data_IF_866899165344
#
_entry.id   IF_866899165344
#
_cell.length_a   1.000
_cell.length_b   1.000
_cell.length_c   1.000
_cell.angle_alpha   90.00
_cell.angle_beta   90.00
_cell.angle_gamma   90.00
#
_symmetry.space_group_name_H-M   'P 1'
#
loop_
_entity.id
_entity.type
_entity.pdbx_description
1 polymer ?
#
# COMPACT_ATOMS: atom_id res chain seq x y z
N UNK A 1 19.43 -21.18 -7.65
CA UNK A 1 18.67 -20.17 -6.47
C UNK A 1 17.13 -20.74 -6.82
N UNK A 2 16.46 -21.01 -5.70
CA UNK A 2 15.11 -21.63 -5.83
C UNK A 2 14.24 -19.93 -6.42
N UNK A 3 12.69 -19.99 -6.92
CA UNK A 3 12.14 -19.14 -7.20
C UNK A 3 12.18 -18.69 -6.28
N UNK A 4 12.00 -17.01 -6.33
CA UNK A 4 11.69 -16.25 -5.31
C UNK A 4 10.30 -16.29 -5.47
N UNK A 5 9.71 -16.28 -4.37
CA UNK A 5 7.72 -16.64 -4.39
C UNK A 5 8.02 -15.48 -4.20
N UNK A 6 7.13 -14.16 -5.52
CA UNK A 6 6.44 -13.25 -4.78
C UNK A 6 5.01 -12.86 -4.49
N UNK A 7 4.84 -11.96 -3.64
CA UNK A 7 3.76 -11.73 -2.87
C UNK A 7 2.98 -10.38 -3.40
N UNK A 8 1.38 -10.60 -3.20
CA UNK A 8 1.12 -9.18 -3.57
C UNK A 8 -0.20 -9.09 -2.43
N UNK A 9 -0.54 -7.64 -1.39
CA UNK A 9 -1.43 -7.05 -0.66
C UNK A 9 -2.81 -7.24 -1.66
N UNK A 10 -3.98 -7.26 -0.93
CA UNK A 10 -4.89 -7.16 -1.16
C UNK A 10 -5.98 -6.65 0.16
N UNK A 11 -7.32 -5.71 -0.09
CA UNK A 11 -8.20 -5.58 1.14
C UNK A 11 -8.88 -6.23 1.12
N UNK A 12 -9.08 -7.26 0.13
CA UNK A 12 -10.48 -8.26 0.57
C UNK A 12 -11.74 -7.67 0.31
N UNK A 13 -12.06 -6.70 -0.24
CA UNK A 13 -13.17 -5.90 -0.64
C UNK A 13 -14.40 -6.39 -1.19
N UNK A 14 -15.34 -6.19 -1.30
CA UNK A 14 -15.92 -5.81 0.18
C UNK A 14 -16.19 -6.41 1.65
N UNK A 15 -15.80 -7.76 1.13
CA UNK A 15 -15.60 -8.58 2.86
C UNK A 15 -14.64 -7.88 3.83
N UNK A 16 -13.54 -7.37 3.01
CA UNK A 16 -12.65 -6.46 4.02
C UNK A 16 -13.11 -4.82 3.54
N UNK A 17 -12.26 -3.64 4.70
CA UNK A 17 -12.39 -3.00 4.77
C UNK A 17 -11.79 -2.25 2.86
N UNK A 18 -11.83 -1.53 2.47
CA UNK A 18 -11.67 -1.02 0.98
C UNK A 18 -10.51 0.00 1.13
N UNK A 19 -9.72 0.28 2.75
CA UNK A 19 -8.74 1.32 2.67
C UNK A 19 -7.29 0.14 2.71
N UNK A 20 -6.61 0.35 1.67
CA UNK A 20 -5.45 -0.47 1.37
C UNK A 20 -4.63 0.07 2.76
N UNK A 21 -4.18 1.57 2.88
CA UNK A 21 -3.53 1.98 4.21
C UNK A 21 -3.60 0.90 5.67
N UNK A 22 -5.11 0.42 6.06
CA UNK A 22 -5.22 0.06 6.92
C UNK A 22 -5.16 -1.62 6.58
N UNK A 23 -4.60 -1.92 5.72
CA UNK A 23 -4.29 -3.13 5.67
C UNK A 23 -2.93 -3.26 5.74
N UNK A 24 -1.94 -2.62 5.01
CA UNK A 24 -0.69 -2.49 5.34
C UNK A 24 -0.17 -2.39 6.73
N UNK A 25 -0.87 -1.41 7.28
CA UNK A 25 -0.65 -1.43 8.92
C UNK A 25 -0.71 -2.80 9.75
N UNK A 26 -1.51 -3.48 9.79
CA UNK A 26 -1.28 -5.09 10.58
C UNK A 26 -0.94 -6.11 9.84
N UNK A 27 -0.14 -5.94 8.83
CA UNK A 27 0.81 -6.91 8.09
C UNK A 27 2.23 -5.69 8.45
N UNK A 28 2.55 -4.98 8.72
CA UNK A 28 3.72 -4.64 9.42
C UNK A 28 4.23 -4.56 10.59
N UNK A 29 2.58 -4.42 11.62
CA UNK A 29 2.77 -4.22 12.93
C UNK A 29 2.48 -5.47 13.41
N UNK A 30 1.85 -6.55 13.15
CA UNK A 30 1.06 -7.95 13.41
C UNK A 30 0.50 -7.13 14.92
N UNK A 31 -0.27 -6.04 15.22
CA UNK A 31 -1.00 -6.09 16.48
C UNK A 31 -2.09 -6.40 16.25
N UNK A 32 -3.60 -6.55 17.29
CA UNK A 32 -4.55 -6.51 17.31
C UNK A 32 -4.98 -5.44 17.52
N UNK A 33 -6.28 -5.25 17.39
CA UNK A 33 -7.20 -3.95 18.24
C UNK A 33 -7.18 -4.10 19.38
N UNK A 34 -6.33 -4.90 20.65
CA UNK A 34 -6.31 -5.43 21.76
C UNK A 34 -4.92 -4.81 22.12
N UNK A 35 -3.93 -4.48 21.07
CA UNK A 35 -2.41 -4.33 21.34
C UNK A 35 -1.58 -5.44 21.03
N UNK A 36 -2.69 -6.57 21.16
CA UNK A 36 -1.93 -7.82 21.45
C UNK A 36 -0.95 -8.10 20.35
N UNK A 37 0.28 -8.54 20.15
CA UNK A 37 1.31 -8.69 18.87
C UNK A 37 0.76 -10.66 18.96
N UNK A 38 0.39 -10.63 17.25
CA UNK A 38 0.04 -11.86 17.03
C UNK A 38 1.00 -12.49 15.49
N UNK A 39 1.89 -13.61 15.93
CA UNK A 39 2.54 -14.27 14.99
C UNK A 39 3.97 -12.87 14.58
N UNK A 40 4.23 -12.75 15.21
CA UNK A 40 5.63 -11.46 15.34
C UNK A 40 6.33 -11.95 14.10
N UNK A 41 6.81 -12.74 13.94
CA UNK A 41 7.75 -13.24 12.76
C UNK A 41 7.37 -13.67 11.49
N UNK A 42 5.76 -13.26 11.12
CA UNK A 42 5.32 -12.78 10.11
C UNK A 42 4.92 -11.71 9.96
N UNK A 43 5.85 -10.66 10.62
CA UNK A 43 5.92 -9.36 10.21
C UNK A 43 6.84 -8.91 9.12
N UNK A 44 6.00 -8.02 7.94
CA UNK A 44 6.88 -7.80 6.89
C UNK A 44 7.26 -5.93 6.89
N UNK A 45 8.11 -5.66 6.29
CA UNK A 45 8.28 -4.52 6.64
C UNK A 45 7.60 -3.07 5.79
N UNK A 46 7.68 -1.82 6.44
CA UNK A 46 6.35 -1.11 5.94
C UNK A 46 6.45 -0.82 4.51
N UNK A 47 7.56 -0.66 3.68
CA UNK A 47 8.03 -0.56 2.69
C UNK A 47 7.84 -1.95 1.59
N UNK A 48 7.89 -2.70 1.89
CA UNK A 48 7.98 -4.03 1.52
C UNK A 48 6.27 -4.00 1.50
N UNK A 49 5.29 -3.82 2.03
CA UNK A 49 3.72 -3.87 2.34
C UNK A 49 3.24 -2.87 1.34
N UNK A 50 3.70 -1.63 1.13
CA UNK A 50 3.11 -0.60 0.49
C UNK A 50 3.95 -0.82 -1.17
N UNK A 51 4.80 -1.70 -1.07
CA UNK A 51 5.13 -2.54 -2.33
C UNK A 51 4.26 -3.42 -2.81
N UNK A 52 4.04 -4.29 -2.04
CA UNK A 52 2.93 -5.52 -2.60
C UNK A 52 1.52 -4.52 -2.87
N UNK A 53 1.01 -3.47 -3.24
CA UNK A 53 -0.34 -2.84 -3.70
C UNK A 53 0.46 -1.85 -4.66
N UNK A 54 1.30 -1.90 -5.34
CA UNK A 54 2.23 -1.33 -6.17
C UNK A 54 1.79 -2.04 -8.06
N UNK A 55 1.09 -2.98 -7.63
CA UNK A 55 1.34 -4.00 -8.58
C UNK A 55 0.10 -3.31 -9.80
N UNK A 56 -0.22 -4.35 -10.92
CA UNK A 56 -1.24 -4.00 -11.62
C UNK A 56 -2.13 -5.06 -11.80
N UNK A 57 -3.38 -5.36 -12.22
CA UNK A 57 -4.63 -6.46 -11.88
C UNK A 57 -3.70 -8.03 -12.87
N UNK A 58 -3.41 -7.40 -13.72
CA UNK A 58 -2.35 -8.53 -14.32
C UNK A 58 -1.23 -8.78 -14.13
N UNK A 59 -0.14 -8.36 -13.14
CA UNK A 59 1.17 -8.64 -12.56
C UNK A 59 0.91 -8.00 -10.86
N UNK A 60 0.22 -8.77 -10.17
CA UNK A 60 0.03 -7.81 -8.59
C UNK A 60 0.89 -8.19 -7.62
N UNK A 61 2.19 -8.64 -8.18
CA UNK A 61 3.51 -8.81 -7.39
C UNK A 61 4.25 -7.87 -8.26
N UNK A 62 4.21 -7.30 -9.48
CA UNK A 62 5.03 -6.73 -9.43
C UNK A 62 4.95 -5.12 -9.75
N UNK A 63 5.74 -4.44 -8.83
CA UNK A 63 5.54 -2.90 -8.82
C UNK A 63 5.52 -2.15 -10.23
N UNK A 64 4.27 -1.38 -10.29
CA UNK A 64 4.96 -0.62 -11.40
C UNK A 64 5.34 0.62 -11.21
N UNK A 65 5.84 1.22 -12.29
CA UNK A 65 7.32 2.24 -12.47
C UNK A 65 5.76 3.66 -13.05
N UNK A 66 6.57 4.51 -12.67
CA UNK A 66 6.23 5.97 -13.22
C UNK A 66 7.11 6.33 -14.17
N UNK A 67 6.97 6.50 -15.23
CA UNK A 67 7.36 6.21 -16.33
C UNK A 67 6.30 7.42 -17.48
N UNK A 68 6.96 8.03 -18.26
CA UNK A 68 6.43 8.38 -19.96
C UNK A 68 5.57 7.46 -20.48
N UNK A 69 4.16 7.56 -21.25
CA UNK A 69 3.66 7.07 -21.29
C UNK A 69 3.00 5.70 -20.97
N UNK A 70 3.16 5.68 -18.89
CA UNK A 70 2.53 4.97 -18.72
C UNK A 70 1.34 5.53 -17.98
N UNK A 71 0.11 4.51 -17.90
CA UNK A 71 -1.34 4.83 -16.73
C UNK A 71 -1.00 6.29 -15.60
N UNK A 72 -1.15 7.17 -16.24
CA UNK A 72 -1.43 8.78 -14.98
C UNK A 72 -2.15 8.04 -13.77
N UNK A 73 -1.82 7.21 -13.26
CA UNK A 73 -2.26 6.72 -11.86
C UNK A 73 -1.63 7.24 -10.47
N UNK A 74 -1.75 8.28 -10.03
CA UNK A 74 -1.11 8.29 -9.06
C UNK A 74 -1.32 8.26 -7.60
N UNK A 75 -0.99 8.52 -6.58
CA UNK A 75 -1.63 9.04 -4.87
C UNK A 75 -0.49 9.77 -4.54
N UNK A 76 -0.61 10.68 -4.35
CA UNK A 76 0.25 11.90 -4.20
C UNK A 76 0.34 11.98 -2.45
N UNK A 77 1.26 12.16 -1.48
CA UNK A 77 1.37 12.16 -0.18
C UNK A 77 2.02 13.59 -0.13
N UNK A 78 1.60 13.78 1.15
CA UNK A 78 1.82 15.42 1.94
C UNK A 78 2.88 15.63 2.95
N UNK A 79 3.36 14.43 2.89
CA UNK A 79 4.37 14.07 4.29
C UNK A 79 5.30 13.62 3.40
N UNK A 80 6.65 13.57 3.68
CA UNK A 80 8.42 12.76 3.24
C UNK A 80 7.90 11.49 3.27
N UNK A 81 8.57 10.18 3.04
CA UNK A 81 8.43 8.82 2.85
C UNK A 81 8.75 8.16 4.53
N UNK A 82 9.79 9.18 4.74
CA UNK A 82 9.73 8.05 6.40
C UNK A 82 8.40 8.45 6.95
N UNK A 83 7.81 9.43 6.96
CA UNK A 83 6.93 9.41 8.08
C UNK A 83 5.14 8.61 7.22
N UNK A 84 5.09 8.93 5.97
CA UNK A 84 4.39 7.65 5.04
C UNK A 84 4.81 6.19 5.83
N UNK A 85 5.93 5.94 6.08
CA UNK A 85 6.52 4.56 6.16
C UNK A 85 6.40 3.88 7.34
N UNK A 86 6.28 4.97 8.71
CA UNK A 86 6.04 4.88 9.82
C UNK A 86 4.64 5.27 10.57
N UNK A 87 3.91 5.80 9.71
CA UNK A 87 2.70 6.01 10.26
C UNK A 87 1.55 4.50 9.02
N UNK A 88 1.56 4.79 8.29
CA UNK A 88 0.46 3.88 6.71
C UNK A 88 -0.84 4.52 7.28
N UNK A 89 -0.60 5.65 6.56
CA UNK A 89 -2.06 6.15 6.96
C UNK A 89 -2.69 6.99 5.45
N UNK A 90 -4.13 6.83 5.98
CA UNK A 90 -4.28 7.49 4.20
C UNK A 90 -4.98 9.11 4.79
N UNK A 91 -4.43 9.74 5.74
CA UNK A 91 -4.41 10.87 6.11
C UNK A 91 -2.90 11.62 5.18
N UNK A 92 -2.19 10.95 5.07
CA UNK A 92 -1.23 11.39 4.58
C UNK A 92 -1.60 11.60 2.99
N UNK A 93 -2.55 11.52 1.95
CA UNK A 93 -2.80 11.15 0.72
C UNK A 93 -3.33 12.75 0.48
N UNK A 94 -2.52 13.43 -0.55
CA UNK A 94 -2.97 14.91 -0.54
C UNK A 94 -3.71 14.95 -2.15
N UNK A 95 -3.89 14.00 -2.76
CA UNK A 95 -4.39 13.41 -4.06
C UNK A 95 -4.30 12.07 -4.47
N UNK A 96 -5.61 12.15 -4.92
CA UNK A 96 -5.15 10.47 -5.99
C UNK A 96 -6.00 10.98 -7.40
N UNK A 97 -5.45 10.60 -8.54
CA UNK A 97 -4.98 11.03 -9.74
C UNK A 97 -5.42 9.64 -10.18
N UNK A 98 -6.39 9.35 -11.54
CA UNK A 98 -6.94 8.09 -12.13
C UNK A 98 -6.45 8.36 -13.47
N UNK A 99 -5.86 7.98 -14.44
CA UNK A 99 -5.52 8.22 -16.09
C UNK A 99 -5.06 9.67 -16.36
N UNK A 100 -4.57 10.06 -15.45
CA UNK A 100 -4.61 11.84 -15.62
C UNK A 100 -5.23 12.73 -14.75
N UNK A 101 -6.68 12.52 -14.67
CA UNK A 101 -7.61 13.16 -14.08
C UNK A 101 -7.53 12.97 -12.21
N UNK A 102 -7.48 14.05 -11.28
CA UNK A 102 -7.98 14.42 -9.97
C UNK A 102 -9.00 13.91 -9.66
N UNK A 103 -9.29 12.51 -9.08
CA UNK A 103 -10.35 12.22 -8.57
C UNK A 103 -10.61 12.79 -7.14
N UNK A 104 -9.54 12.85 -6.33
CA UNK A 104 -9.83 13.11 -5.09
C UNK A 104 -8.56 14.43 -4.96
N UNK A 105 -8.50 15.54 -4.12
CA UNK A 105 -7.65 16.43 -3.38
C UNK A 105 -8.13 16.86 -2.06
N UNK A 106 -7.28 16.30 -1.24
CA UNK A 106 -7.83 17.17 0.65
C UNK A 106 -7.33 18.79 0.20
N UNK A 107 -8.53 19.11 0.95
CA UNK A 107 -9.19 20.30 1.37
C UNK A 107 -8.10 20.80 2.42
#
# INVERSE_FOLDING_TARGET
RPPVCRWALSTDAPFGRPDPWAAMRPAATRRTASGAVLAAAEAIGAAEALTMFLGEASAPATPRRIEPGGRGDLCVLSVPPHQVLHDLDAEHVAATVVAGEVVYARR
#
